data_IF_262447647252
#
_entry.id   IF_262447647252
#
_cell.length_a   1.000
_cell.length_b   1.000
_cell.length_c   1.000
_cell.angle_alpha   90.00
_cell.angle_beta   90.00
_cell.angle_gamma   90.00
#
_symmetry.space_group_name_H-M   'P 1'
#
loop_
_entity.id
_entity.type
_entity.pdbx_description
1 polymer ?
#
# COMPACT_ATOMS: atom_id res chain seq x y z
N UNK A 1 46.66 -7.45 -0.88
CA UNK A 1 46.15 -8.51 -1.56
C UNK A 1 44.83 -7.89 -2.13
N UNK A 2 45.24 -8.00 -3.85
CA UNK A 2 44.87 -7.55 -4.86
C UNK A 2 43.50 -8.52 -4.99
N UNK A 3 42.31 -8.06 -5.73
CA UNK A 3 40.95 -8.21 -5.79
C UNK A 3 41.13 -9.81 -6.46
N UNK A 4 41.80 -9.86 -7.91
CA UNK A 4 42.54 -10.84 -8.11
C UNK A 4 42.77 -12.08 -7.05
N UNK A 5 43.52 -12.03 -6.02
CA UNK A 5 43.78 -13.02 -5.55
C UNK A 5 42.15 -13.86 -4.75
N UNK A 6 41.76 -12.71 -4.50
CA UNK A 6 40.11 -13.44 -3.96
C UNK A 6 38.98 -14.14 -5.13
N UNK A 7 39.37 -13.57 -6.01
CA UNK A 7 38.81 -14.34 -7.62
C UNK A 7 38.89 -16.25 -7.82
N UNK A 8 40.98 -15.49 -7.57
CA UNK A 8 41.30 -17.32 -7.61
C UNK A 8 40.79 -18.22 -6.97
N UNK A 9 40.29 -17.76 -5.36
CA UNK A 9 40.26 -18.59 -4.19
C UNK A 9 38.60 -19.02 -4.61
N UNK A 10 37.86 -17.75 -4.93
CA UNK A 10 36.69 -18.67 -4.97
C UNK A 10 35.82 -17.68 -6.63
N UNK A 11 35.75 -18.36 -7.63
CA UNK A 11 35.39 -17.86 -8.87
C UNK A 11 33.79 -17.18 -8.85
N UNK A 12 33.00 -17.87 -7.96
CA UNK A 12 32.24 -17.10 -8.18
C UNK A 12 31.38 -15.75 -7.56
N UNK A 13 32.90 -15.02 -6.96
CA UNK A 13 32.89 -13.78 -6.90
C UNK A 13 33.51 -12.92 -8.55
N UNK A 14 33.32 -13.59 -9.19
CA UNK A 14 33.94 -13.04 -10.62
C UNK A 14 32.71 -12.37 -11.33
N UNK A 15 31.44 -12.54 -10.93
CA UNK A 15 30.41 -12.00 -11.18
C UNK A 15 29.58 -11.09 -10.64
N UNK A 16 29.96 -10.77 -8.78
CA UNK A 16 29.70 -9.94 -7.97
C UNK A 16 30.61 -8.75 -8.02
N UNK A 17 29.58 -7.95 -8.05
CA UNK A 17 30.30 -6.19 -7.72
C UNK A 17 30.03 -6.19 -6.44
N UNK A 18 31.81 -5.60 -5.91
CA UNK A 18 32.26 -5.26 -4.63
C UNK A 18 32.28 -3.67 -4.76
N UNK A 19 31.53 -2.42 -3.94
CA UNK A 19 31.61 -1.11 -3.88
C UNK A 19 32.85 -1.27 -2.98
N UNK A 20 33.81 -0.88 -3.58
CA UNK A 20 35.32 -0.30 -2.97
C UNK A 20 35.30 1.04 -2.85
N UNK A 21 34.99 1.97 -1.80
CA UNK A 21 34.83 3.54 -1.31
C UNK A 21 36.58 3.53 -1.19
N UNK A 22 37.29 4.37 -1.61
CA UNK A 22 38.94 5.03 -1.14
C UNK A 22 38.18 6.60 -0.81
N UNK A 23 39.08 6.33 0.55
CA UNK A 23 39.44 7.49 1.72
C UNK A 23 40.58 8.23 1.22
N UNK A 24 41.28 9.71 1.70
CA UNK A 24 42.09 10.28 1.88
C UNK A 24 42.53 9.99 3.79
N UNK A 25 43.83 8.88 3.36
CA UNK A 25 43.89 8.77 5.15
C UNK A 25 44.49 10.16 5.44
N UNK A 26 43.68 10.46 6.57
CA UNK A 26 44.25 11.95 7.17
C UNK A 26 44.62 11.70 8.45
N UNK A 27 44.38 9.81 8.74
CA UNK A 27 44.96 9.77 10.09
C UNK A 27 43.57 9.55 10.81
N UNK A 28 43.93 7.91 12.29
CA UNK A 28 43.07 7.43 12.78
C UNK A 28 41.71 8.22 13.29
N UNK A 29 42.04 9.72 14.38
CA UNK A 29 41.24 10.14 14.51
C UNK A 29 39.97 10.79 13.39
N UNK A 30 40.24 11.18 12.15
CA UNK A 30 39.29 11.29 11.13
C UNK A 30 38.36 10.10 11.23
N UNK A 31 39.22 8.85 10.64
CA UNK A 31 38.52 7.31 10.48
C UNK A 31 37.82 7.02 11.50
N UNK A 32 38.10 7.28 13.00
CA UNK A 32 37.03 6.85 14.08
C UNK A 32 35.79 8.05 13.74
N UNK A 33 35.70 8.95 13.38
CA UNK A 33 35.20 9.99 13.11
C UNK A 33 33.97 9.88 12.03
N UNK A 34 34.58 9.52 10.90
CA UNK A 34 33.99 9.00 9.48
C UNK A 34 33.30 7.44 9.87
N UNK A 35 33.80 7.11 11.18
CA UNK A 35 33.03 5.46 11.06
C UNK A 35 31.51 5.73 12.07
N UNK A 36 32.03 6.81 13.35
CA UNK A 36 30.68 7.24 13.64
C UNK A 36 30.05 7.52 12.88
N UNK A 37 30.16 9.24 11.81
CA UNK A 37 29.51 9.63 11.12
C UNK A 37 28.59 8.97 10.18
N UNK A 38 29.46 7.71 9.30
CA UNK A 38 28.04 6.45 8.43
C UNK A 38 27.23 5.87 9.47
N UNK A 39 27.82 5.07 11.01
CA UNK A 39 26.98 4.66 11.79
C UNK A 39 25.97 5.25 12.28
N UNK A 40 26.52 7.01 12.67
CA UNK A 40 25.29 7.81 13.05
C UNK A 40 23.89 7.86 12.18
N UNK A 41 24.52 8.15 11.02
CA UNK A 41 23.54 8.53 9.40
C UNK A 41 23.02 7.70 8.94
N UNK A 42 23.77 5.89 9.34
CA UNK A 42 23.06 5.15 8.09
C UNK A 42 21.54 4.89 8.62
N UNK A 43 21.00 5.77 7.78
CA UNK A 43 19.45 5.72 7.78
C UNK A 43 19.09 4.64 6.82
N UNK A 44 18.45 3.64 7.36
CA UNK A 44 17.83 2.28 6.32
C UNK A 44 17.24 3.51 5.09
N UNK A 45 16.95 3.01 3.65
CA UNK A 45 15.99 3.58 2.84
C UNK A 45 14.51 3.54 3.36
N UNK A 46 13.61 4.24 2.61
CA UNK A 46 12.21 4.12 3.26
C UNK A 46 11.70 2.89 2.78
N UNK A 47 10.81 2.45 3.55
CA UNK A 47 10.06 1.37 3.07
C UNK A 47 9.73 1.03 2.06
N UNK A 48 9.41 2.34 0.95
CA UNK A 48 8.39 2.46 -0.40
C UNK A 48 9.99 2.17 -1.03
N UNK A 49 11.50 2.54 -0.99
CA UNK A 49 12.16 2.54 -1.72
C UNK A 49 12.74 1.32 -2.01
N UNK A 50 12.86 0.75 -0.56
CA UNK A 50 13.07 -0.82 -0.57
C UNK A 50 12.25 -1.71 -1.28
N UNK A 51 11.19 -1.66 -0.98
CA UNK A 51 10.12 -2.53 -2.06
C UNK A 51 10.18 -1.73 -3.39
N UNK A 52 10.61 -0.74 -3.63
CA UNK A 52 10.58 -0.33 -4.66
C UNK A 52 12.05 -1.55 -5.75
N UNK A 53 13.14 -1.23 -5.28
CA UNK A 53 14.09 -1.88 -5.62
C UNK A 53 14.49 -3.56 -5.08
N UNK A 54 13.34 -3.39 -4.20
CA UNK A 54 13.72 -5.09 -3.84
C UNK A 54 12.26 -6.57 -5.10
N UNK A 55 13.58 -6.58 -6.11
CA UNK A 55 12.41 -7.48 -7.06
C UNK A 55 12.45 -8.86 -7.38
N UNK A 56 13.66 -9.21 -6.10
CA UNK A 56 13.33 -10.55 -6.34
C UNK A 56 12.43 -11.14 -4.96
N UNK A 57 11.85 -9.87 -4.38
CA UNK A 57 10.60 -10.53 -3.62
C UNK A 57 9.33 -10.13 -4.56
N UNK A 58 8.30 -11.69 -4.79
CA UNK A 58 7.74 -11.98 -5.39
C UNK A 58 6.28 -11.30 -5.19
N UNK A 59 6.21 -10.68 -4.05
CA UNK A 59 5.19 -9.82 -3.43
C UNK A 59 5.08 -8.04 -4.21
N UNK A 60 6.43 -7.69 -4.03
CA UNK A 60 7.27 -6.56 -4.33
C UNK A 60 6.65 -6.61 -5.93
N UNK A 61 7.44 -7.30 -7.02
CA UNK A 61 7.04 -7.69 -8.07
C UNK A 61 5.40 -7.74 -8.56
N UNK A 62 4.70 -8.29 -8.02
CA UNK A 62 3.31 -8.49 -8.14
C UNK A 62 2.38 -7.24 -7.83
N UNK A 63 2.53 -6.03 -7.14
CA UNK A 63 2.32 -4.94 -6.77
C UNK A 63 2.87 -3.98 -7.96
N UNK A 64 4.20 -4.15 -8.09
CA UNK A 64 4.60 -3.28 -9.34
C UNK A 64 3.88 -2.99 -10.65
N UNK A 65 3.93 -4.53 -10.96
CA UNK A 65 3.63 -5.06 -11.93
C UNK A 65 2.09 -4.86 -12.35
N UNK A 66 1.13 -5.32 -11.24
CA UNK A 66 -0.52 -4.72 -11.21
C UNK A 66 -0.85 -3.38 -11.16
N UNK A 67 0.03 -2.28 -10.48
CA UNK A 67 0.56 -0.89 -10.65
C UNK A 67 0.40 -0.39 -11.91
N UNK A 68 1.21 -0.96 -12.95
CA UNK A 68 1.84 -0.65 -14.08
C UNK A 68 0.98 -1.23 -14.93
N UNK A 69 0.28 -1.79 -14.96
CA UNK A 69 -1.08 -2.07 -15.88
C UNK A 69 -2.38 -1.00 -15.57
N UNK A 70 -2.47 -0.71 -14.45
CA UNK A 70 -3.48 0.73 -14.41
C UNK A 70 -2.26 1.76 -14.06
N UNK A 71 -1.96 2.53 -15.25
CA UNK A 71 -1.47 4.00 -14.90
C UNK A 71 -2.09 5.02 -14.91
N UNK A 72 -3.47 5.08 -14.66
CA UNK A 72 -4.02 6.19 -14.12
C UNK A 72 -3.87 6.54 -12.81
N UNK A 73 -3.66 5.42 -11.99
CA UNK A 73 -3.76 4.89 -10.33
C UNK A 73 -2.41 5.00 -10.00
N UNK A 74 -1.70 4.29 -11.26
CA UNK A 74 -0.26 4.66 -10.71
C UNK A 74 0.39 6.11 -10.50
N UNK A 75 -0.10 6.47 -11.50
CA UNK A 75 0.54 7.87 -11.29
C UNK A 75 -0.37 8.85 -10.10
N UNK A 76 -1.05 8.59 -9.22
CA UNK A 76 -1.21 9.20 -8.00
C UNK A 76 -0.27 8.19 -6.98
N UNK A 77 0.52 7.74 -7.40
CA UNK A 77 1.19 6.68 -6.00
C UNK A 77 2.53 7.40 -5.85
N UNK A 78 3.00 7.79 -4.68
CA UNK A 78 4.91 7.97 -4.28
C UNK A 78 5.18 6.59 -4.18
N UNK A 79 6.35 6.32 -4.89
CA UNK A 79 6.85 5.49 -4.76
C UNK A 79 8.24 5.54 -3.91
N UNK A 80 8.48 6.37 -3.60
CA UNK A 80 10.22 6.76 -2.99
C UNK A 80 9.43 7.19 -1.18
N UNK A 81 8.56 7.47 -1.07
CA UNK A 81 8.14 8.32 0.30
C UNK A 81 6.84 7.57 0.83
N UNK A 82 7.06 6.94 2.10
CA UNK A 82 6.06 6.13 2.88
C UNK A 82 4.93 6.74 3.58
N UNK A 83 5.13 8.34 3.75
CA UNK A 83 4.01 9.46 4.17
C UNK A 83 3.77 10.14 3.38
N UNK A 84 2.94 10.62 2.66
CA UNK A 84 1.99 11.85 1.81
C UNK A 84 1.75 12.87 2.62
N UNK A 85 2.23 13.74 2.30
CA UNK A 85 2.26 14.91 2.58
C UNK A 85 1.00 15.87 2.32
N UNK A 86 0.61 16.99 2.95
CA UNK A 86 -0.77 17.92 2.92
C UNK A 86 -0.70 18.02 1.41
N UNK A 87 0.27 18.38 1.34
CA UNK A 87 0.62 19.25 -0.19
C UNK A 87 0.80 18.78 -1.61
N UNK A 88 0.89 17.17 -1.37
CA UNK A 88 1.21 16.12 -2.17
C UNK A 88 0.46 15.88 -3.13
N UNK A 89 1.31 16.13 -4.50
CA UNK A 89 0.25 15.85 -6.05
C UNK A 89 -0.13 14.14 -5.74
N UNK A 90 0.50 13.40 -5.16
CA UNK A 90 0.45 12.06 -5.24
C UNK A 90 -0.63 11.67 -3.95
N UNK A 91 -1.91 10.63 -3.80
CA UNK A 91 -2.79 10.29 -2.71
C UNK A 91 -2.23 9.20 -2.13
N UNK A 92 -1.66 8.43 -2.72
CA UNK A 92 -0.72 6.96 -1.85
C UNK A 92 0.47 7.22 -1.68
N UNK A 93 1.00 5.94 -1.05
CA UNK A 93 2.27 5.23 -1.47
C UNK A 93 2.66 4.29 -1.94
N UNK A 94 3.52 3.31 -2.06
CA UNK A 94 3.80 2.18 -2.52
C UNK A 94 3.55 1.41 -1.48
N UNK A 95 3.85 1.62 -0.01
CA UNK A 95 3.56 0.81 1.14
C UNK A 95 1.96 0.83 1.77
N UNK A 96 1.18 1.82 1.02
CA UNK A 96 -0.32 1.65 1.09
C UNK A 96 -0.72 0.55 0.31
N UNK A 97 -0.59 0.64 -1.24
CA UNK A 97 -0.50 -0.08 -1.70
C UNK A 97 -0.35 -1.71 -1.82
N UNK A 98 1.01 -2.43 -0.72
CA UNK A 98 1.32 -3.27 -0.62
C UNK A 98 0.22 -3.67 0.42
N UNK A 99 0.05 -2.46 1.45
CA UNK A 99 -1.23 -3.17 2.22
C UNK A 99 -2.50 -2.99 1.73
N UNK A 100 -2.89 -2.59 0.82
CA UNK A 100 -4.16 -2.78 0.09
C UNK A 100 -3.67 -4.21 -0.70
N UNK A 101 -2.76 -5.02 -1.01
CA UNK A 101 -2.57 -5.98 -1.56
C UNK A 101 -3.15 -7.18 -0.55
N UNK A 102 -2.31 -7.00 0.09
CA UNK A 102 -2.05 -7.82 1.14
C UNK A 102 -3.78 -7.98 2.02
N UNK A 103 -4.62 -7.33 2.40
CA UNK A 103 -5.90 -7.11 2.82
C UNK A 103 -6.83 -7.32 1.76
N UNK A 104 -6.79 -7.52 0.36
CA UNK A 104 -7.79 -8.01 -0.92
C UNK A 104 -7.37 -9.01 -1.12
N UNK A 105 -5.79 -9.24 -1.03
CA UNK A 105 -5.72 -11.10 -1.40
C UNK A 105 -5.92 -11.67 -0.15
N UNK A 106 -5.96 -11.51 1.06
CA UNK A 106 -5.77 -12.34 2.45
C UNK A 106 -4.84 -12.70 2.25
N UNK A 107 -3.42 -12.61 2.02
CA UNK A 107 -2.06 -12.84 1.69
C UNK A 107 -0.92 -12.20 2.56
N UNK A 108 -0.21 -12.36 3.36
CA UNK A 108 0.77 -11.72 3.87
C UNK A 108 2.11 -11.79 2.61
N UNK A 109 2.92 -10.68 2.72
CA UNK A 109 4.18 -10.64 1.88
C UNK A 109 4.82 -11.89 1.90
N UNK A 110 5.34 -12.18 3.11
CA UNK A 110 5.87 -13.14 3.40
C UNK A 110 4.99 -14.58 2.92
N UNK A 111 3.50 -14.72 3.10
CA UNK A 111 2.98 -16.13 2.43
C UNK A 111 3.00 -15.74 1.17
N UNK A 112 3.01 -15.31 0.19
CA UNK A 112 2.73 -14.87 -0.93
C UNK A 112 4.00 -15.80 -1.85
N UNK A 113 5.15 -15.87 -0.83
CA UNK A 113 6.24 -15.89 -1.69
C UNK A 113 6.20 -17.52 -1.87
N UNK A 114 5.44 -18.17 -1.27
CA UNK A 114 5.33 -19.59 -1.10
C UNK A 114 4.09 -20.32 -2.34
N UNK A 115 3.17 -19.32 -3.11
CA UNK A 115 2.18 -19.29 -3.16
C UNK A 115 2.24 -19.92 -4.78
N UNK A 116 1.28 -21.01 -5.28
CA UNK A 116 1.71 -21.51 -6.17
C UNK A 116 0.85 -20.67 -7.59
N UNK A 117 1.67 -20.88 -8.87
CA UNK A 117 1.81 -20.25 -9.98
C UNK A 117 -0.19 -19.44 -10.15
N UNK A 118 -0.51 -20.55 -10.28
CA UNK A 118 -2.06 -20.65 -10.56
C UNK A 118 -3.18 -19.86 -9.79
N UNK A 119 -2.40 -19.83 -8.60
CA UNK A 119 -3.21 -18.60 -7.00
C UNK A 119 -2.39 -17.50 -7.17
N UNK A 120 -1.21 -17.51 -8.41
CA UNK A 120 -0.76 -15.85 -8.15
C UNK A 120 -1.61 -15.45 -9.24
N UNK A 121 -1.91 -15.45 -10.52
CA UNK A 121 -2.34 -15.63 -11.51
C UNK A 121 -4.01 -15.25 -11.34
N UNK A 122 -4.83 -16.07 -10.45
CA UNK A 122 -6.16 -15.70 -9.81
C UNK A 122 -6.42 -14.36 -9.32
N UNK A 123 -5.32 -14.11 -8.17
CA UNK A 123 -5.22 -13.29 -7.40
C UNK A 123 -4.83 -11.83 -8.37
N UNK A 124 -4.35 -12.09 -9.16
CA UNK A 124 -4.00 -10.69 -10.70
C UNK A 124 -5.07 -10.16 -11.02
N UNK A 125 -6.00 -11.24 -11.54
CA UNK A 125 -6.91 -11.34 -12.36
C UNK A 125 -8.08 -10.42 -11.31
N UNK A 126 -8.29 -10.52 -10.00
CA UNK A 126 -8.79 -10.05 -8.78
C UNK A 126 -8.30 -8.79 -8.33
N UNK A 127 -6.95 -8.94 -8.59
CA UNK A 127 -6.80 -7.61 -7.83
C UNK A 127 -6.74 -5.98 -9.17
N UNK A 128 -6.51 -7.07 -10.26
CA UNK A 128 -6.71 -6.11 -11.44
C UNK A 128 -8.62 -5.45 -11.96
N UNK A 129 -9.37 -6.66 -11.60
CA UNK A 129 -10.84 -6.18 -11.45
C UNK A 129 -11.14 -5.10 -10.42
N UNK A 130 -10.27 -5.48 -9.17
CA UNK A 130 -11.06 -4.05 -8.10
C UNK A 130 -10.34 -3.19 -8.87
N UNK A 131 -8.53 -2.87 -9.24
CA UNK A 131 -8.38 -1.57 -9.39
C UNK A 131 -8.87 -0.86 -10.76
N UNK A 132 -9.11 -1.82 -11.32
CA UNK A 132 -9.52 -1.27 -13.05
C UNK A 132 -10.85 -0.59 -12.66
N UNK A 133 -11.71 -1.22 -12.22
CA UNK A 133 -12.81 -1.00 -11.72
C UNK A 133 -13.00 0.64 -10.95
N UNK A 134 -12.26 1.38 -10.09
CA UNK A 134 -11.66 1.95 -9.08
C UNK A 134 -12.00 3.58 -9.48
N UNK A 135 -11.35 3.67 -11.08
CA UNK A 135 -11.69 4.76 -11.25
C UNK A 135 -12.82 5.05 -11.68
N UNK A 136 -13.90 4.05 -12.79
CA UNK A 136 -15.02 4.29 -13.18
C UNK A 136 -16.49 4.19 -12.10
N UNK A 137 -15.70 3.05 -10.87
CA UNK A 137 -16.95 3.76 -10.07
C UNK A 137 -16.83 4.96 -8.67
N UNK A 138 -15.82 5.25 -8.34
CA UNK A 138 -15.48 6.50 -7.31
C UNK A 138 -15.59 7.83 -7.96
N UNK A 139 -16.41 8.08 -8.36
CA UNK A 139 -16.55 9.79 -9.34
C UNK A 139 -15.77 10.69 -8.26
N UNK A 140 -15.25 10.70 -7.12
CA UNK A 140 -13.89 11.51 -6.56
C UNK A 140 -12.75 10.89 -7.25
N UNK A 141 -12.68 9.61 -7.38
CA UNK A 141 -11.00 9.14 -7.71
C UNK A 141 -11.18 9.77 -9.34
N UNK A 142 -11.95 9.82 -10.30
CA UNK A 142 -11.94 9.88 -11.39
C UNK A 142 -11.72 11.29 -11.84
N UNK A 143 -11.95 12.61 -10.38
CA UNK A 143 -12.35 14.14 -10.59
C UNK A 143 -10.80 14.31 -10.29
N UNK A 144 -9.74 13.28 -9.53
CA UNK A 144 -8.43 13.65 -9.27
C UNK A 144 -7.78 13.20 -10.55
N UNK A 145 -8.04 12.08 -11.59
CA UNK A 145 -7.21 11.72 -11.94
C UNK A 145 -7.51 12.72 -13.41
N UNK A 146 -8.77 13.06 -13.98
CA UNK A 146 -8.89 14.09 -14.65
C UNK A 146 -8.66 15.48 -14.22
N UNK A 147 -8.23 15.55 -13.48
CA UNK A 147 -7.50 17.42 -13.07
C UNK A 147 -8.69 17.63 -12.59
N UNK A 148 -9.84 17.61 -12.57
CA UNK A 148 -10.86 18.28 -12.00
C UNK A 148 -10.48 19.09 -10.47
N UNK A 149 -10.19 17.96 -9.42
CA UNK A 149 -9.43 18.50 -8.33
C UNK A 149 -8.42 17.83 -8.01
N UNK A 150 -7.68 18.63 -6.82
CA UNK A 150 -6.18 18.30 -6.83
C UNK A 150 -6.49 17.26 -6.06
N UNK A 151 -5.27 16.33 -5.83
CA UNK A 151 -5.06 15.61 -4.63
C UNK A 151 -4.94 15.72 -3.17
N UNK A 152 -4.80 17.36 -2.90
CA UNK A 152 -4.90 18.05 -1.91
C UNK A 152 -5.79 18.40 -1.60
N UNK A 153 -7.13 19.04 -2.52
CA UNK A 153 -8.63 18.66 -1.90
C UNK A 153 -9.21 17.73 -1.76
N UNK A 154 -8.86 16.49 -2.29
CA UNK A 154 -9.69 15.07 -2.11
C UNK A 154 -8.99 14.83 -0.96
N UNK A 155 -7.86 14.98 -0.45
CA UNK A 155 -7.49 14.98 0.83
C UNK A 155 -7.91 15.59 1.84
N UNK A 156 -8.05 17.28 1.76
CA UNK A 156 -8.70 17.63 2.75
C UNK A 156 -10.01 17.26 3.15
N UNK A 157 -11.08 17.05 2.04
CA UNK A 157 -12.41 17.16 2.36
C UNK A 157 -13.04 15.64 2.11
N UNK A 158 -12.26 14.31 1.86
CA UNK A 158 -12.76 13.27 1.46
C UNK A 158 -11.80 12.08 2.25
N UNK A 159 -12.33 11.47 2.63
CA UNK A 159 -11.69 10.03 3.37
C UNK A 159 -11.07 9.14 2.52
N UNK A 160 -11.32 9.43 0.89
CA UNK A 160 -10.73 7.91 -0.10
C UNK A 160 -9.38 8.85 -0.45
N UNK A 161 -9.18 9.91 -0.74
CA UNK A 161 -8.01 10.20 -0.24
C UNK A 161 -6.89 10.16 1.09
N UNK A 162 -7.29 9.10 1.74
CA UNK A 162 -6.55 8.48 2.67
C UNK A 162 -6.17 6.87 2.98
N UNK A 163 -5.16 6.55 3.31
CA UNK A 163 -4.23 5.28 3.06
C UNK A 163 -5.58 4.34 3.88
N UNK A 164 -5.96 4.56 4.80
CA UNK A 164 -6.87 3.98 5.87
C UNK A 164 -8.23 3.65 5.24
N UNK A 165 -8.40 4.66 3.90
CA UNK A 165 -9.88 3.96 3.38
C UNK A 165 -9.61 2.92 1.92
N UNK A 166 -8.01 3.03 1.48
CA UNK A 166 -7.72 2.03 0.80
C UNK A 166 -7.62 1.35 1.12
N UNK A 167 -6.72 0.69 2.27
CA UNK A 167 -6.51 -0.46 3.06
C UNK A 167 -8.31 -1.22 3.79
N UNK A 168 -9.47 -0.53 3.74
CA UNK A 168 -9.99 -0.64 4.41
C UNK A 168 -11.61 -0.94 3.20
N UNK A 169 -11.03 -0.84 1.93
CA UNK A 169 -11.61 -0.95 0.89
C UNK A 169 -10.97 -2.72 0.20
N UNK A 170 -9.61 -2.83 0.57
CA UNK A 170 -9.11 -3.78 0.37
C UNK A 170 -9.64 -5.12 0.71
N UNK A 171 -9.73 -4.95 2.59
CA UNK A 171 -10.24 -5.67 3.47
C UNK A 171 -12.00 -5.66 3.45
N UNK A 172 -13.02 -5.20 2.82
CA UNK A 172 -14.00 -4.95 2.56
C UNK A 172 -14.47 -5.97 1.04
N UNK A 173 -13.44 -5.73 0.44
CA UNK A 173 -13.59 -6.88 -0.73
C UNK A 173 -13.30 -8.43 -0.85
N UNK A 174 -12.55 -8.17 -0.09
CA UNK A 174 -11.37 -9.58 0.05
C UNK A 174 -12.19 -11.06 -0.09
N UNK A 175 -13.35 -10.57 0.39
CA UNK A 175 -14.20 -11.99 0.54
C UNK A 175 -15.19 -12.49 -0.93
N UNK A 176 -14.51 -11.64 -2.26
CA UNK A 176 -14.95 -11.65 -3.78
C UNK A 176 -14.23 -12.13 -4.18
N UNK A 177 -12.97 -12.76 -3.97
CA UNK A 177 -11.23 -13.31 -4.71
C UNK A 177 -11.92 -14.59 -5.63
N UNK A 178 -12.98 -15.37 -5.09
CA UNK A 178 -13.72 -16.86 -5.90
C UNK A 178 -14.73 -16.52 -6.68
N UNK A 179 -14.64 -15.31 -6.27
CA UNK A 179 -16.60 -15.20 -7.44
C UNK A 179 -16.14 -14.47 -8.88
N UNK A 180 -17.31 -14.29 -9.31
CA UNK A 180 -17.22 -13.78 -10.91
C UNK A 180 -17.03 -12.10 -10.77
N UNK A 181 -16.45 -11.94 -12.00
CA UNK A 181 -15.87 -10.52 -11.38
C UNK A 181 -16.91 -9.36 -12.05
N UNK A 182 -18.42 -9.87 -12.26
CA UNK A 182 -19.39 -9.03 -12.62
C UNK A 182 -20.01 -9.04 -11.32
N UNK A 183 -20.00 -9.71 -10.08
CA UNK A 183 -20.00 -9.43 -8.49
C UNK A 183 -19.49 -8.60 -7.89
N UNK A 184 -18.41 -9.17 -8.03
CA UNK A 184 -17.23 -8.04 -7.37
C UNK A 184 -17.53 -6.21 -8.19
N UNK A 185 -17.99 -6.17 -9.84
CA UNK A 185 -18.51 -4.51 -9.95
C UNK A 185 -19.81 -4.26 -9.47
N UNK A 186 -20.58 -5.37 -9.15
CA UNK A 186 -21.93 -4.21 -8.69
C UNK A 186 -21.85 -4.58 -7.29
N UNK A 187 -21.05 -5.17 -6.18
CA UNK A 187 -20.79 -4.84 -5.16
C UNK A 187 -19.86 -3.62 -5.07
N UNK A 188 -19.10 -3.33 -5.91
CA UNK A 188 -17.88 -2.14 -6.14
C UNK A 188 -19.03 -0.98 -6.68
N UNK A 189 -19.98 -0.76 -7.48
CA UNK A 189 -20.94 -0.03 -7.47
C UNK A 189 -22.07 0.49 -6.39
N UNK A 190 -22.50 -0.44 -5.99
CA UNK A 190 -23.16 -0.07 -4.84
C UNK A 190 -22.28 0.68 -3.57
N UNK A 191 -20.91 0.57 -3.36
CA UNK A 191 -20.23 1.16 -2.80
C UNK A 191 -20.38 2.94 -2.66
N UNK A 192 -20.74 2.79 -4.62
CA UNK A 192 -19.94 4.25 -5.21
C UNK A 192 -21.33 5.51 -4.41
N UNK A 193 -22.31 4.93 -4.24
CA UNK A 193 -23.41 5.86 -3.53
C UNK A 193 -22.88 6.40 -2.26
N UNK A 194 -22.16 5.80 -1.70
CA UNK A 194 -21.64 6.45 -0.27
C UNK A 194 -20.97 8.07 -0.14
N UNK A 195 -21.76 8.34 1.05
CA UNK A 195 -20.68 9.70 1.35
C UNK A 195 -18.98 10.03 1.41
N UNK A 196 -18.52 10.55 1.04
CA UNK A 196 -17.17 10.47 1.45
C UNK A 196 -16.78 11.63 1.95
N UNK A 197 -17.52 12.37 2.66
CA UNK A 197 -16.90 13.61 2.90
C UNK A 197 -17.00 13.17 5.00
N UNK A 198 -15.58 13.50 4.83
CA UNK A 198 -15.13 13.57 6.49
C UNK A 198 -15.92 13.90 7.51
N UNK A 199 -16.62 14.99 7.11
CA UNK A 199 -17.46 15.38 7.91
C UNK A 199 -18.91 14.83 8.14
N UNK A 200 -18.82 13.76 7.46
CA UNK A 200 -20.26 12.47 7.55
C UNK A 200 -20.04 11.44 8.47
N UNK A 201 -21.27 11.90 9.40
CA UNK A 201 -21.34 10.66 10.32
C UNK A 201 -21.33 9.26 10.18
N UNK A 202 -21.12 8.98 9.14
CA UNK A 202 -21.15 7.43 8.63
C UNK A 202 -19.22 7.44 8.97
N UNK A 203 -18.17 7.86 8.56
CA UNK A 203 -16.89 7.84 9.73
C UNK A 203 -16.64 7.76 10.55
N UNK A 204 -17.48 8.87 11.31
CA UNK A 204 -17.33 9.60 13.12
C UNK A 204 -17.07 7.89 13.80
N UNK A 205 -16.03 8.23 14.58
CA UNK A 205 -15.61 7.09 15.25
C UNK A 205 -14.97 5.72 14.36
N UNK A 206 -14.75 5.71 13.37
CA UNK A 206 -14.25 4.60 12.55
C UNK A 206 -12.81 5.13 12.19
N UNK A 207 -12.88 5.83 10.73
CA UNK A 207 -11.16 6.81 10.37
C UNK A 207 -11.50 8.12 10.31
N UNK A 208 -12.82 8.79 11.05
CA UNK A 208 -12.32 9.67 11.71
C UNK A 208 -12.77 10.02 13.34
N UNK A 209 -11.97 10.33 13.72
CA UNK A 209 -11.87 10.31 15.22
C UNK A 209 -11.28 11.82 15.75
N UNK A 210 -12.28 13.02 16.51
CA UNK A 210 -11.94 14.48 16.86
C UNK A 210 -11.68 14.99 15.43
N UNK A 211 -12.35 14.84 14.20
CA UNK A 211 -12.08 15.55 13.20
C UNK A 211 -10.67 15.23 12.12
N UNK A 212 -9.77 14.35 13.24
CA UNK A 212 -8.36 13.60 12.18
C UNK A 212 -9.00 12.21 11.43
N UNK A 213 -8.34 12.14 10.60
CA UNK A 213 -7.95 10.73 9.82
C UNK A 213 -7.15 9.96 10.64
N UNK A 214 -7.52 9.19 11.22
CA UNK A 214 -6.89 7.57 11.85
C UNK A 214 -6.71 6.73 10.88
N UNK A 215 -5.77 6.38 11.15
CA UNK A 215 -4.80 4.57 10.45
C UNK A 215 -4.63 4.19 11.69
N UNK A 216 -5.46 2.99 11.69
CA UNK A 216 -4.91 2.18 12.65
C UNK A 216 -5.84 0.69 12.19
N UNK A 217 -5.31 0.04 12.68
CA UNK A 217 -5.87 -1.97 12.63
C UNK A 217 -7.48 -1.87 12.79
N UNK A 218 -7.95 -0.80 13.87
CA UNK A 218 -9.34 -0.76 14.39
C UNK A 218 -10.35 -0.13 13.36
N UNK A 219 -9.43 1.10 13.38
CA UNK A 219 -10.14 2.00 12.36
C UNK A 219 -10.29 1.73 10.64
N UNK A 220 -9.30 0.38 10.42
CA UNK A 220 -9.67 0.24 9.16
C UNK A 220 -10.64 -1.08 8.97
N UNK A 221 -10.29 -2.37 10.11
CA UNK A 221 -11.52 -3.21 10.37
C UNK A 221 -13.42 -2.46 10.25
N UNK A 222 -13.37 -0.81 11.03
CA UNK A 222 -14.30 -0.39 11.27
C UNK A 222 -15.16 -0.08 10.19
N UNK A 223 -14.01 1.47 9.37
CA UNK A 223 -14.69 1.36 7.83
C UNK A 223 -14.43 0.31 7.11
N UNK A 224 -13.95 -1.18 7.12
CA UNK A 224 -14.21 -2.22 6.22
C UNK A 224 -15.48 -2.63 6.53
N UNK A 225 -16.07 -2.76 7.65
CA UNK A 225 -17.30 -2.90 8.15
C UNK A 225 -18.56 -2.63 7.80
N UNK A 226 -18.47 -1.07 7.18
CA UNK A 226 -19.34 0.21 7.08
C UNK A 226 -19.45 -0.52 5.80
N UNK A 227 -18.23 -0.04 5.19
CA UNK A 227 -18.35 -0.94 3.62
C UNK A 227 -18.93 -2.19 3.06
N UNK A 228 -18.68 -3.10 4.04
CA UNK A 228 -19.68 -4.26 3.61
C UNK A 228 -20.78 -4.21 4.13
N UNK A 229 -21.74 -3.61 4.94
CA UNK A 229 -22.60 -3.21 4.91
C UNK A 229 -23.03 -2.73 4.09
N UNK A 230 -22.84 -1.83 3.59
CA UNK A 230 -23.35 -0.86 2.43
C UNK A 230 -23.68 -2.08 1.31
N UNK A 231 -22.52 -2.51 0.95
CA UNK A 231 -22.90 -3.68 -0.05
C UNK A 231 -23.73 -5.17 0.16
N UNK A 232 -23.97 -4.78 1.27
CA UNK A 232 -25.00 -6.15 1.50
C UNK A 232 -24.11 -7.61 2.07
N UNK A 233 -22.79 -7.35 2.58
CA UNK A 233 -21.92 -8.32 2.37
C UNK A 233 -21.38 -8.70 3.84
N UNK A 234 -21.66 -10.10 4.23
CA UNK A 234 -21.24 -10.58 5.58
C UNK A 234 -19.91 -9.83 6.40
N UNK A 235 -20.44 -9.47 7.50
CA UNK A 235 -18.83 -9.16 8.31
C UNK A 235 -18.19 -10.15 9.00
N UNK A 236 -17.35 -10.25 8.98
CA UNK A 236 -15.87 -11.08 9.88
C UNK A 236 -16.58 -10.87 11.33
N UNK A 237 -15.82 -12.09 11.79
CA UNK A 237 -15.88 -12.14 13.60
C UNK A 237 -15.13 -10.90 13.77
N UNK A 238 -13.87 -10.52 13.45
CA UNK A 238 -13.27 -9.07 13.81
C UNK A 238 -13.72 -8.66 13.45
N UNK A 239 -14.46 -8.16 12.63
CA UNK A 239 -15.17 -6.90 12.27
C UNK A 239 -16.18 -6.50 13.81
N UNK A 240 -16.97 -7.79 13.82
CA UNK A 240 -17.79 -7.79 14.26
C UNK A 240 -17.59 -7.18 15.84
N UNK A 241 -16.55 -7.94 16.82
CA UNK A 241 -16.04 -7.87 17.52
C UNK A 241 -15.10 -6.30 17.88
N UNK A 242 -14.95 -6.07 16.35
CA UNK A 242 -14.21 -4.87 16.76
C UNK A 242 -15.47 -3.42 16.71
N UNK A 243 -15.99 -3.56 16.41
CA UNK A 243 -17.44 -2.97 16.05
C UNK A 243 -18.14 -2.85 17.54
N UNK A 244 -18.39 -3.87 18.17
CA UNK A 244 -18.92 -4.16 19.37
C UNK A 244 -17.87 -3.15 20.71
N UNK A 245 -16.44 -3.57 20.76
CA UNK A 245 -15.62 -2.60 21.65
C UNK A 245 -15.76 -1.72 21.15
N UNK A 246 -16.23 -0.83 20.23
CA UNK A 246 -15.98 0.53 19.81
C UNK A 246 -17.39 1.18 20.22
N UNK A 247 -18.87 0.83 20.47
CA UNK A 247 -19.88 0.75 20.63
C UNK A 247 -20.62 1.31 19.75
N UNK A 248 -20.17 0.62 18.28
CA UNK A 248 -20.66 0.94 17.04
C UNK A 248 -21.58 -0.10 16.60
N UNK A 249 -22.88 0.23 16.08
CA UNK A 249 -23.52 -1.19 15.85
C UNK A 249 -23.04 -2.05 14.65
N UNK A 250 -23.87 -3.09 14.37
CA UNK A 250 -23.47 -4.38 13.99
C UNK A 250 -24.04 -4.48 12.28
#
# INVERSE_FOLDING_TARGET
>A
MSAETFIQLDKTLRDETIPVVFYFDEGLARSKQMFADLNANLSKPSAAINALYDLRNPFNRFVLDALERHPEINALIDKERTTIGAKSVKLWSLVHWKKFAEKLLGVSEAGFANLPENETEAMAKFFDTVVGNMQPTFRLLDRVITGVITPETLRTDFIIGHAVFLESLGLALSSLADLAPEVTLDVMKSLSSLAYNKDNDLWAGRCVKADRMVKNNDSVKLTAAQLRRTAGLELSNSMIETSLRHGLDY
#
